data_IF_507153463313
#
_entry.id   IF_507153463313
#
_cell.length_a   1.000
_cell.length_b   1.000
_cell.length_c   1.000
_cell.angle_alpha   90.00
_cell.angle_beta   90.00
_cell.angle_gamma   90.00
#
_symmetry.space_group_name_H-M   'P 1'
#
loop_
_entity.id
_entity.type
_entity.pdbx_description
1 polymer ?
#
# COMPACT_ATOMS: atom_id res chain seq x y z
N UNK A 1 -16.80 -20.22 -1.65
CA UNK A 1 -17.18 -18.89 -1.92
C UNK A 1 -17.00 -18.16 -3.73
N UNK A 2 -15.94 -18.73 -4.04
CA UNK A 2 -15.35 -18.63 -5.81
C UNK A 2 -16.59 -19.27 -6.40
N UNK A 3 -16.79 -20.94 -6.24
CA UNK A 3 -18.09 -21.91 -6.69
C UNK A 3 -19.36 -21.60 -6.29
N UNK A 4 -19.33 -20.20 -5.87
CA UNK A 4 -20.92 -19.82 -5.53
C UNK A 4 -20.61 -18.37 -6.34
N UNK A 5 -19.84 -18.11 -6.59
CA UNK A 5 -19.72 -16.90 -7.61
C UNK A 5 -18.87 -17.01 -8.44
N UNK A 6 -19.30 -17.40 -9.83
CA UNK A 6 -18.38 -17.80 -11.11
C UNK A 6 -18.44 -16.56 -11.82
N UNK A 7 -18.96 -15.21 -11.59
CA UNK A 7 -18.91 -13.89 -12.39
C UNK A 7 -17.62 -13.49 -11.55
N UNK A 8 -16.99 -13.57 -10.20
CA UNK A 8 -15.69 -13.00 -9.98
C UNK A 8 -14.56 -12.62 -11.23
N UNK A 9 -14.53 -11.52 -11.60
CA UNK A 9 -13.47 -11.15 -12.37
C UNK A 9 -11.77 -10.66 -11.68
N UNK A 10 -12.08 -10.53 -10.52
CA UNK A 10 -11.27 -9.77 -10.06
C UNK A 10 -11.15 -9.79 -8.31
N UNK A 11 -10.23 -10.07 -7.73
CA UNK A 11 -9.94 -9.94 -6.24
C UNK A 11 -8.75 -9.14 -5.19
N UNK A 12 -9.72 -8.45 -4.88
CA UNK A 12 -9.07 -7.13 -4.03
C UNK A 12 -8.28 -8.04 -2.93
N UNK A 13 -6.89 -7.77 -2.31
CA UNK A 13 -6.50 -8.25 -1.22
C UNK A 13 -6.06 -6.74 -1.04
N UNK A 14 -6.82 -6.53 0.50
CA UNK A 14 -7.13 -5.53 1.39
C UNK A 14 -7.09 -5.81 3.06
N UNK A 15 -7.16 -4.68 4.03
CA UNK A 15 -6.77 -4.07 5.21
C UNK A 15 -5.56 -4.91 5.86
N UNK A 16 -5.47 -3.95 6.66
CA UNK A 16 -4.24 -4.40 7.87
C UNK A 16 -3.02 -4.12 6.86
N UNK A 17 -1.59 -4.86 6.53
CA UNK A 17 -0.92 -4.87 5.15
C UNK A 17 -1.29 -6.40 5.14
N UNK A 18 -1.46 -6.80 4.07
CA UNK A 18 -1.21 -7.88 3.21
C UNK A 18 0.30 -8.17 3.23
N UNK A 19 1.16 -7.57 3.10
CA UNK A 19 1.77 -7.79 2.23
C UNK A 19 2.96 -8.74 3.87
N UNK A 20 2.18 -8.39 5.15
CA UNK A 20 2.74 -9.22 6.17
C UNK A 20 2.36 -10.49 5.72
N UNK A 21 1.81 -11.08 4.92
CA UNK A 21 1.30 -12.45 4.78
C UNK A 21 1.84 -12.97 3.62
N UNK A 22 3.20 -13.04 3.06
CA UNK A 22 4.00 -13.39 1.94
C UNK A 22 3.07 -14.72 1.50
N UNK A 23 3.29 -15.67 1.92
CA UNK A 23 2.75 -16.79 2.02
C UNK A 23 1.63 -17.08 1.38
N UNK A 24 0.57 -16.59 2.14
CA UNK A 24 -1.40 -16.39 1.69
C UNK A 24 -1.26 -15.80 0.11
N UNK A 25 -0.03 -14.42 0.31
CA UNK A 25 -0.31 -13.89 -0.81
C UNK A 25 -0.65 -14.41 -2.10
N UNK A 26 1.43 -15.22 -2.28
CA UNK A 26 1.19 -16.49 -3.08
C UNK A 26 0.51 -17.52 -3.65
N UNK A 27 0.08 -18.06 -2.75
CA UNK A 27 -0.99 -18.98 -2.73
C UNK A 27 -2.61 -18.42 -3.73
N UNK A 28 -2.88 -16.97 -3.28
CA UNK A 28 -3.87 -16.36 -3.82
C UNK A 28 -3.60 -16.36 -5.15
N UNK A 29 -1.81 -15.58 -4.99
CA UNK A 29 -1.82 -15.73 -7.30
C UNK A 29 -1.83 -16.64 -7.45
N UNK A 30 -1.55 -17.96 -7.03
CA UNK A 30 -1.82 -19.35 -7.72
C UNK A 30 -3.11 -19.44 -8.43
N UNK A 31 -4.06 -19.50 -7.54
CA UNK A 31 -5.15 -19.76 -7.34
C UNK A 31 -6.31 -18.27 -8.51
N UNK A 32 -5.88 -17.17 -8.51
CA UNK A 32 -6.03 -16.46 -9.39
C UNK A 32 -5.61 -16.80 -10.72
N UNK A 33 -4.65 -16.78 -10.92
CA UNK A 33 -3.68 -16.97 -12.33
C UNK A 33 -4.67 -18.82 -13.07
N UNK A 34 -4.70 -19.50 -12.34
CA UNK A 34 -5.37 -21.00 -12.72
C UNK A 34 -6.44 -20.62 -12.97
N UNK A 35 -7.53 -19.74 -12.81
CA UNK A 35 -8.75 -19.16 -12.97
C UNK A 35 -9.21 -18.38 -13.60
N UNK A 36 -7.73 -16.89 -14.16
CA UNK A 36 -7.87 -15.85 -14.98
C UNK A 36 -8.39 -14.73 -14.28
N UNK A 37 -8.16 -14.93 -13.15
CA UNK A 37 -8.75 -13.63 -12.05
C UNK A 37 -7.86 -12.63 -11.96
N UNK A 38 -8.21 -11.40 -11.66
CA UNK A 38 -7.35 -10.55 -11.95
C UNK A 38 -7.20 -9.83 -10.52
N UNK A 39 -5.75 -9.90 -9.73
CA UNK A 39 -5.34 -9.38 -8.63
C UNK A 39 -4.76 -8.56 -8.64
N UNK A 40 -5.52 -7.88 -7.42
CA UNK A 40 -5.01 -6.43 -7.12
C UNK A 40 -4.65 -6.54 -5.69
N UNK A 41 -3.65 -5.78 -5.01
CA UNK A 41 -3.81 -5.56 -3.79
C UNK A 41 -3.52 -4.03 -3.49
N UNK A 42 -3.81 -3.67 -2.70
CA UNK A 42 -3.88 -2.46 -1.38
C UNK A 42 -2.89 -3.03 -0.68
N UNK A 43 -1.40 -1.26 -0.63
CA UNK A 43 0.15 -2.02 0.57
C UNK A 43 -0.24 -0.43 0.47
N UNK A 44 0.97 -0.21 1.79
CA UNK A 44 2.03 0.87 2.06
C UNK A 44 3.01 1.00 0.76
N UNK A 45 3.47 -0.30 0.84
CA UNK A 45 4.85 -0.92 0.44
C UNK A 45 5.61 -0.88 1.37
N UNK A 46 5.88 -1.27 2.43
CA UNK A 46 6.74 -1.89 3.90
C UNK A 46 7.20 -2.76 2.99
N UNK A 47 7.00 -4.11 2.83
CA UNK A 47 7.65 -5.47 2.19
C UNK A 47 7.26 -5.40 1.00
N UNK A 48 8.57 -6.16 -0.32
CA UNK A 48 8.28 -6.28 -1.26
C UNK A 48 7.96 -8.13 -0.58
N UNK A 49 6.91 -8.28 -1.85
CA UNK A 49 5.90 -9.97 -2.34
C UNK A 49 6.88 -10.55 -3.54
N UNK A 50 7.49 -11.12 -3.25
CA UNK A 50 8.57 -11.95 -4.32
C UNK A 50 7.29 -13.33 -4.24
N UNK A 51 6.42 -13.27 -5.18
CA UNK A 51 5.41 -14.33 -5.60
C UNK A 51 5.70 -14.49 -6.67
N UNK A 52 5.45 -16.06 -7.06
CA UNK A 52 5.24 -17.00 -8.29
C UNK A 52 4.82 -16.06 -9.47
N UNK A 53 3.45 -15.60 -9.31
CA UNK A 53 2.68 -14.71 -10.58
C UNK A 53 2.50 -13.57 -9.85
N UNK A 54 3.36 -12.33 -10.93
CA UNK A 54 3.12 -11.29 -10.20
C UNK A 54 1.55 -10.58 -10.10
N UNK A 55 1.16 -9.93 -9.34
CA UNK A 55 -0.36 -9.13 -9.19
C UNK A 55 -0.41 -8.03 -10.06
N UNK A 56 -1.35 -8.17 -10.83
CA UNK A 56 -1.79 -7.54 -11.76
C UNK A 56 -2.27 -6.03 -11.53
N UNK A 57 -2.76 -5.66 -10.24
CA UNK A 57 -2.58 -4.01 -10.06
C UNK A 57 -1.52 -4.22 -8.32
N UNK A 58 -1.26 -2.82 -8.27
CA UNK A 58 -0.85 -2.63 -6.85
C UNK A 58 -1.18 -0.93 -6.79
N UNK A 59 -2.14 -1.24 -5.84
CA UNK A 59 -2.47 0.07 -5.15
C UNK A 59 -1.53 0.69 -4.03
N UNK A 60 -0.60 1.60 -3.92
CA UNK A 60 0.32 1.86 -3.26
C UNK A 60 -0.10 3.08 -2.65
N UNK A 61 -0.17 3.23 -1.00
CA UNK A 61 -0.73 4.22 -0.24
C UNK A 61 0.64 4.46 0.48
N UNK A 62 1.48 4.62 0.17
CA UNK A 62 2.78 5.64 1.17
C UNK A 62 2.43 6.30 2.22
N UNK A 63 2.76 5.98 3.06
CA UNK A 63 2.35 6.69 4.71
C UNK A 63 4.01 8.21 4.61
N UNK A 64 3.43 9.12 4.88
CA UNK A 64 4.05 10.30 4.84
C UNK A 64 4.18 10.61 6.57
N UNK A 65 4.43 11.76 5.88
CA UNK A 65 4.47 12.59 7.34
C UNK A 65 3.13 12.91 7.79
N UNK A 66 2.27 12.94 7.12
CA UNK A 66 1.06 13.15 7.76
C UNK A 66 0.31 12.13 8.44
N UNK A 67 1.01 10.82 8.25
CA UNK A 67 0.65 9.37 9.03
C UNK A 67 1.38 9.32 10.70
N UNK A 68 2.68 10.09 10.94
CA UNK A 68 3.16 9.82 12.37
C UNK A 68 2.09 10.22 13.34
N UNK A 69 2.18 8.73 14.34
CA UNK A 69 1.50 9.24 15.24
C UNK A 69 1.86 9.94 16.16
N UNK A 70 0.74 10.94 16.90
CA UNK A 70 0.90 12.04 17.72
C UNK A 70 1.40 11.70 18.96
N UNK A 71 2.29 11.75 19.64
CA UNK A 71 2.55 11.67 21.30
C UNK A 71 1.27 11.81 22.09
N UNK A 72 1.44 10.76 23.40
CA UNK A 72 0.26 10.56 24.20
C UNK A 72 -1.16 10.59 23.06
N UNK A 73 -1.61 10.35 22.27
CA UNK A 73 -2.37 10.18 21.73
C UNK A 73 -3.02 9.03 21.89
N UNK A 74 -4.08 8.98 21.82
CA UNK A 74 -4.53 7.03 21.97
C UNK A 74 -5.03 6.44 20.74
N UNK A 75 -4.50 5.29 20.26
CA UNK A 75 -5.07 4.41 19.30
C UNK A 75 -5.83 4.11 19.65
N UNK A 76 -6.62 3.57 18.28
CA UNK A 76 -8.35 3.12 18.14
C UNK A 76 -8.41 1.79 19.12
N UNK A 77 -7.57 1.21 19.64
CA UNK A 77 -7.05 -0.31 19.77
C UNK A 77 -6.94 0.49 21.24
N UNK A 78 -6.88 1.71 21.81
CA UNK A 78 -6.52 2.48 23.12
C UNK A 78 -4.89 2.40 23.72
N UNK A 79 -4.22 1.66 22.75
CA UNK A 79 -3.04 1.73 23.41
C UNK A 79 -2.31 3.77 23.23
N UNK A 80 -1.90 3.97 24.00
CA UNK A 80 -1.02 5.32 24.21
C UNK A 80 0.35 5.10 23.27
N UNK A 81 0.31 6.46 22.46
CA UNK A 81 1.30 6.50 21.47
C UNK A 81 2.89 6.82 22.34
N UNK A 82 3.71 6.02 22.33
CA UNK A 82 5.37 6.32 22.67
C UNK A 82 5.86 6.95 22.08
N UNK A 83 7.24 7.53 22.28
CA UNK A 83 8.57 7.56 21.61
C UNK A 83 8.81 6.51 20.82
N UNK A 84 8.78 5.49 21.18
CA UNK A 84 9.45 4.20 20.51
C UNK A 84 8.48 3.65 19.20
N UNK A 85 7.07 3.92 19.33
CA UNK A 85 5.93 3.75 18.10
C UNK A 85 6.34 4.94 17.03
N UNK A 86 6.74 6.04 17.73
CA UNK A 86 6.42 7.04 16.26
C UNK A 86 8.20 6.42 16.00
N UNK A 87 9.38 6.19 16.47
CA UNK A 87 10.39 6.07 15.96
C UNK A 87 10.29 4.74 14.92
N UNK A 88 9.94 3.85 15.38
CA UNK A 88 9.67 2.49 14.86
C UNK A 88 8.48 2.94 13.39
N UNK A 89 7.66 3.72 13.65
CA UNK A 89 6.85 4.58 12.22
C UNK A 89 7.94 5.11 11.53
N UNK A 90 8.48 6.03 11.92
CA UNK A 90 9.28 6.76 11.10
C UNK A 90 10.87 5.87 10.36
N UNK A 91 10.94 5.22 11.21
CA UNK A 91 12.04 3.50 10.45
C UNK A 91 11.09 3.09 9.23
N UNK A 92 9.79 2.53 9.20
CA UNK A 92 9.67 1.54 8.42
C UNK A 92 8.25 2.29 7.59
N UNK A 93 8.11 3.39 7.50
CA UNK A 93 6.92 3.93 6.98
C UNK A 93 7.17 4.58 5.39
N UNK A 94 8.44 4.41 4.91
CA UNK A 94 9.22 4.54 3.45
C UNK A 94 10.29 3.37 3.22
N UNK A 95 10.01 2.58 2.60
CA UNK A 95 10.72 1.26 2.44
C UNK A 95 11.36 1.73 0.60
N UNK A 96 12.01 2.45 0.37
CA UNK A 96 12.25 2.63 -1.32
C UNK A 96 12.38 1.81 -1.83
N UNK A 97 13.20 1.02 -1.23
CA UNK A 97 13.77 -0.23 -1.82
C UNK A 97 13.11 -1.51 -2.33
N UNK A 98 12.13 -1.71 -1.28
CA UNK A 98 10.43 -2.70 -1.46
C UNK A 98 9.74 -2.01 -2.59
N UNK A 99 10.03 -0.76 -2.40
CA UNK A 99 8.68 -0.08 -3.44
C UNK A 99 8.88 0.12 -4.59
N UNK A 100 10.53 0.11 -4.88
CA UNK A 100 11.03 -0.18 -6.34
C UNK A 100 10.89 -1.22 -6.67
N UNK A 101 11.17 -2.40 -6.25
CA UNK A 101 11.44 -3.93 -6.26
C UNK A 101 9.81 -3.92 -6.31
N UNK A 102 8.78 -3.92 -6.12
CA UNK A 102 7.40 -3.82 -6.32
C UNK A 102 6.90 -3.39 -7.48
N UNK A 103 7.42 -1.91 -8.23
CA UNK A 103 7.03 -1.40 -9.09
C UNK A 103 7.58 -1.75 -10.23
N UNK A 104 8.74 -3.03 -10.14
CA UNK A 104 9.64 -3.25 -11.25
C UNK A 104 9.30 -4.74 -11.50
N UNK A 105 8.40 -5.58 -10.43
CA UNK A 105 7.93 -6.68 -10.63
C UNK A 105 6.75 -7.33 -10.96
N UNK A 106 5.85 -6.03 -10.41
CA UNK A 106 4.23 -6.36 -10.60
C UNK A 106 3.86 -5.48 -11.85
N UNK A 107 2.45 -5.93 -12.96
CA UNK A 107 2.25 -5.76 -14.12
C UNK A 107 1.97 -3.98 -13.94
N UNK A 108 0.72 -3.53 -13.17
CA UNK A 108 0.55 -2.06 -13.59
C UNK A 108 0.41 -1.70 -11.75
N UNK A 109 0.56 -0.42 -11.55
CA UNK A 109 0.20 0.20 -10.11
C UNK A 109 -0.57 1.59 -10.48
N UNK A 110 -1.18 1.92 -9.39
CA UNK A 110 -1.82 3.06 -9.02
C UNK A 110 -1.16 3.44 -7.97
N UNK A 111 -0.96 4.85 -7.47
CA UNK A 111 -0.31 5.36 -6.43
C UNK A 111 -1.65 6.56 -5.87
N UNK A 112 -1.52 6.56 -4.91
CA UNK A 112 -3.19 6.92 -4.08
C UNK A 112 -2.83 7.79 -2.99
N UNK A 113 -1.59 8.53 -2.87
CA UNK A 113 -1.36 9.45 -1.43
C UNK A 113 -2.25 9.90 -0.92
N UNK A 114 -2.38 9.63 0.55
CA UNK A 114 -3.11 10.49 1.28
C UNK A 114 -2.79 11.82 1.49
N UNK A 115 -3.42 13.25 0.70
CA UNK A 115 -2.89 14.88 0.81
C UNK A 115 -3.83 15.45 2.37
N UNK A 116 -2.85 15.75 3.15
CA UNK A 116 -3.92 16.69 4.42
C UNK A 116 -4.15 18.23 4.45
N UNK A 117 -3.85 18.54 3.12
CA UNK A 117 -4.60 19.93 2.50
C UNK A 117 -3.13 20.82 2.84
N UNK A 118 -1.86 20.34 2.85
CA UNK A 118 -0.74 21.37 3.43
C UNK A 118 0.62 21.20 1.94
N UNK A 119 1.07 22.07 1.54
CA UNK A 119 2.03 22.45 0.77
C UNK A 119 3.10 21.27 1.22
N UNK A 120 3.30 21.53 2.42
CA UNK A 120 4.79 21.02 2.57
C UNK A 120 4.32 18.78 2.04
N UNK A 121 2.92 18.26 2.95
CA UNK A 121 2.67 17.30 2.33
C UNK A 121 2.65 16.86 0.72
N UNK A 122 2.19 17.97 -0.19
CA UNK A 122 1.98 17.78 -1.66
C UNK A 122 3.33 17.78 -2.28
N UNK A 123 4.58 18.64 -1.41
CA UNK A 123 5.80 17.96 -1.96
C UNK A 123 6.13 17.02 -1.90
N UNK A 124 5.90 16.23 -0.60
CA UNK A 124 6.44 14.53 -0.13
C UNK A 124 5.99 13.85 -0.98
N UNK A 125 4.62 13.93 -1.74
CA UNK A 125 3.57 13.42 -2.74
C UNK A 125 4.32 13.49 -3.71
N UNK A 126 5.18 14.68 -4.62
CA UNK A 126 5.23 15.04 -5.62
C UNK A 126 7.09 14.30 -5.53
N UNK A 127 7.80 14.50 -4.62
CA UNK A 127 9.12 14.25 -4.26
C UNK A 127 9.13 12.69 -4.58
N UNK A 128 8.63 12.10 -4.25
CA UNK A 128 7.98 10.50 -4.27
C UNK A 128 7.94 10.00 -5.77
N UNK A 129 6.77 11.07 -5.98
CA UNK A 129 6.77 10.03 -7.13
C UNK A 129 7.74 10.77 -7.99
N UNK A 130 8.56 11.40 -8.53
CA UNK A 130 9.60 11.35 -9.24
C UNK A 130 10.49 10.48 -8.91
N UNK A 131 10.96 10.33 -7.32
CA UNK A 131 11.64 9.45 -6.79
C UNK A 131 11.80 8.38 -8.07
N UNK A 132 10.62 7.71 -7.98
CA UNK A 132 10.05 6.72 -8.32
C UNK A 132 10.05 6.34 -9.80
N UNK A 133 9.82 7.83 -10.32
CA UNK A 133 9.47 7.13 -11.72
C UNK A 133 7.89 7.31 -12.13
N UNK A 134 6.54 7.33 -11.40
CA UNK A 134 5.23 7.46 -11.30
C UNK A 134 4.67 7.88 -12.31
N UNK A 135 4.08 7.64 -12.95
CA UNK A 135 3.34 8.28 -14.17
C UNK A 135 2.08 9.56 -13.28
N UNK A 136 2.34 10.76 -13.96
CA UNK A 136 0.96 11.38 -13.36
C UNK A 136 -0.18 10.90 -14.02
N UNK A 137 -0.79 10.21 -14.36
CA UNK A 137 -1.94 9.39 -15.31
C UNK A 137 -2.72 7.98 -14.35
N UNK A 138 -1.06 7.40 -13.44
CA UNK A 138 -1.45 6.38 -12.42
C UNK A 138 -1.40 7.21 -11.09
N UNK A 139 -1.81 8.72 -10.85
CA UNK A 139 -1.60 9.44 -9.62
C UNK A 139 -2.90 9.55 -9.09
N UNK A 140 -3.45 9.11 -7.85
CA UNK A 140 -4.75 9.78 -7.27
C UNK A 140 -4.72 10.08 -6.22
N UNK A 141 -4.49 11.44 -6.18
CA UNK A 141 -4.47 12.24 -4.36
C UNK A 141 -5.94 11.83 -3.62
N UNK A 142 -5.65 11.60 -2.64
CA UNK A 142 -6.96 11.26 -1.93
C UNK A 142 -6.79 12.21 -0.54
N UNK A 143 -8.19 12.71 -0.60
CA UNK A 143 -7.61 13.77 0.79
C UNK A 143 -8.11 13.30 1.94
N UNK A 144 -7.17 14.00 3.01
CA UNK A 144 -7.33 13.72 4.36
C UNK A 144 -8.80 14.01 4.70
N UNK A 145 -9.65 13.28 4.77
CA UNK A 145 -11.24 14.04 5.35
C UNK A 145 -10.75 14.03 7.56
N UNK A 146 -10.94 15.28 7.49
CA UNK A 146 -11.11 15.02 9.16
C UNK A 146 -12.40 15.66 9.52
N UNK A 147 -13.28 14.50 10.26
CA UNK A 147 -13.97 14.02 10.65
C UNK A 147 -14.53 15.08 12.31
#
# INVERSE_FOLDING_TARGET
IYDDNPHVSEMMLTGGSPTMHPALVNELTHFAHERNILITIETEGSHFLDTDYPLDLISLSPKFSNSVPVLDAVTPQGKVVDERMITQHNKFRLNHEAITKTLEYHTDMHYKPVWDGTEENLNEIEEFRVHHNIPKNKTYIMPKYYT
#
